data_IF_232539667925
#
_entry.id   IF_232539667925
#
_cell.length_a   1.000
_cell.length_b   1.000
_cell.length_c   1.000
_cell.angle_alpha   90.00
_cell.angle_beta   90.00
_cell.angle_gamma   90.00
#
_symmetry.space_group_name_H-M   'P 1'
#
loop_
_entity.id
_entity.type
_entity.pdbx_description
1 polymer ?
#
# COMPACT_ATOMS: atom_id res chain seq x y z
N UNK A 1 -3.45 15.91 -11.04
CA UNK A 1 -4.34 16.12 -10.22
C UNK A 1 -4.58 17.38 -10.29
N UNK A 2 -5.44 17.46 -11.61
CA UNK A 2 -5.82 19.13 -12.06
C UNK A 2 -7.45 18.60 -10.98
N UNK A 3 -7.65 19.69 -10.86
CA UNK A 3 -9.10 19.45 -9.73
C UNK A 3 -9.79 19.09 -8.58
N UNK A 4 -8.68 18.33 -8.32
CA UNK A 4 -9.00 17.14 -6.91
C UNK A 4 -8.34 17.68 -6.10
N UNK A 5 -8.63 18.32 -4.92
CA UNK A 5 -8.31 18.34 -3.31
C UNK A 5 -7.44 17.23 -2.85
N UNK A 6 -5.74 17.55 -3.33
CA UNK A 6 -5.12 16.68 -2.46
C UNK A 6 -4.62 16.11 -1.53
N UNK A 7 -5.64 16.59 -0.37
CA UNK A 7 -5.63 16.58 1.13
C UNK A 7 -6.65 15.77 1.22
N UNK A 8 -7.82 15.63 0.95
CA UNK A 8 -8.82 14.96 0.80
C UNK A 8 -8.71 13.65 0.00
N UNK A 9 -7.37 13.73 -0.71
CA UNK A 9 -7.49 12.18 -1.45
C UNK A 9 -7.62 11.18 -0.21
N UNK A 10 -7.49 10.16 -0.83
CA UNK A 10 -8.17 9.18 -0.02
C UNK A 10 -6.94 8.22 -0.12
N UNK A 11 -6.09 7.82 0.99
CA UNK A 11 -4.72 7.13 1.24
C UNK A 11 -5.00 5.74 2.79
N UNK A 12 -5.40 4.70 1.81
CA UNK A 12 -5.47 3.77 2.64
C UNK A 12 -6.80 3.81 2.84
N UNK A 13 -7.71 3.97 4.19
CA UNK A 13 -9.09 4.20 4.38
C UNK A 13 -9.40 5.54 5.11
N UNK A 14 -8.85 6.26 4.90
CA UNK A 14 -8.47 7.95 5.33
C UNK A 14 -8.52 8.96 4.36
N UNK A 15 -8.72 10.18 4.47
CA UNK A 15 -8.37 10.98 3.83
C UNK A 15 -6.68 11.21 4.40
N UNK A 16 -5.72 11.93 3.07
CA UNK A 16 -4.50 12.33 3.74
C UNK A 16 -4.41 12.78 4.34
N UNK A 17 -4.92 13.99 5.01
CA UNK A 17 -5.05 14.63 5.77
C UNK A 17 -5.09 14.03 7.00
N UNK A 18 -5.96 13.37 7.13
CA UNK A 18 -6.18 12.70 8.77
C UNK A 18 -5.25 11.54 9.10
N UNK A 19 -4.63 11.43 8.30
CA UNK A 19 -3.21 10.36 8.30
C UNK A 19 -2.19 11.43 8.87
N UNK A 20 -1.42 12.69 8.54
CA UNK A 20 -0.97 13.65 9.39
C UNK A 20 -1.30 14.16 10.40
N UNK A 21 -2.83 14.01 10.80
CA UNK A 21 -3.57 14.70 11.77
C UNK A 21 -3.47 13.59 13.16
N UNK A 22 -3.11 11.85 12.36
CA UNK A 22 -3.75 11.20 13.58
C UNK A 22 -2.38 10.86 14.22
N UNK A 23 -1.17 11.31 13.21
CA UNK A 23 0.09 10.48 12.87
C UNK A 23 0.60 11.87 14.67
N UNK A 24 0.37 13.07 14.42
CA UNK A 24 0.73 13.91 15.34
C UNK A 24 -0.20 13.87 16.89
N UNK A 25 -1.44 13.52 16.71
CA UNK A 25 -2.06 13.10 18.37
C UNK A 25 -1.61 11.88 18.60
N UNK A 26 -1.35 10.70 18.08
CA UNK A 26 -0.88 9.61 18.78
C UNK A 26 0.76 9.67 19.15
N UNK A 27 0.64 9.22 20.25
CA UNK A 27 1.70 9.40 21.34
C UNK A 27 2.05 10.19 22.32
N UNK A 28 0.93 11.17 22.74
CA UNK A 28 1.30 11.98 24.08
C UNK A 28 2.02 13.53 23.76
N UNK A 29 2.89 13.39 23.18
CA UNK A 29 3.65 14.10 23.09
C UNK A 29 3.52 15.81 22.37
N UNK A 30 2.25 15.95 21.56
CA UNK A 30 1.12 17.01 21.04
C UNK A 30 0.38 17.04 21.69
N UNK A 31 0.20 18.16 22.92
CA UNK A 31 -0.84 18.85 23.90
C UNK A 31 -2.39 19.01 23.07
N UNK A 32 -1.78 19.77 21.43
CA UNK A 32 -2.80 20.21 20.91
C UNK A 32 -2.78 20.81 19.79
N UNK A 33 -3.72 20.86 18.48
CA UNK A 33 -3.11 20.11 17.36
C UNK A 33 -4.46 21.68 16.52
N UNK A 34 -4.09 22.60 15.91
CA UNK A 34 -4.39 23.41 14.97
C UNK A 34 -4.77 22.83 13.63
N UNK A 35 -5.52 23.16 13.21
CA UNK A 35 -5.55 22.51 11.67
C UNK A 35 -5.92 23.82 10.60
N UNK A 36 -4.92 24.70 10.19
CA UNK A 36 -5.40 25.25 9.13
C UNK A 36 -5.56 24.95 7.91
N UNK A 37 -7.06 25.27 7.79
CA UNK A 37 -8.12 24.80 6.19
C UNK A 37 -8.73 25.72 5.85
N UNK A 38 -9.48 25.04 4.73
CA UNK A 38 -10.74 25.84 3.82
C UNK A 38 -12.03 25.39 4.82
N UNK A 39 -13.21 26.37 4.74
CA UNK A 39 -14.27 25.81 5.35
C UNK A 39 -14.64 24.60 4.79
N UNK A 40 -14.61 23.88 3.47
CA UNK A 40 -14.98 22.81 2.38
C UNK A 40 -14.33 21.25 3.01
N UNK A 41 -12.71 22.09 3.25
CA UNK A 41 -11.78 20.90 4.06
C UNK A 41 -12.26 20.74 4.99
N UNK A 42 -12.35 21.39 5.93
CA UNK A 42 -12.99 21.43 7.43
C UNK A 42 -14.00 20.62 7.66
N UNK A 43 -15.19 20.57 6.80
CA UNK A 43 -16.61 19.93 6.44
C UNK A 43 -16.34 18.82 6.02
N UNK A 44 -15.46 18.42 5.07
CA UNK A 44 -15.47 17.37 5.22
C UNK A 44 -14.72 16.31 5.98
N UNK A 45 -13.71 17.10 6.88
CA UNK A 45 -12.78 16.46 7.93
C UNK A 45 -13.73 16.22 9.39
N UNK A 46 -15.37 16.95 9.44
CA UNK A 46 -15.93 16.76 10.61
C UNK A 46 -16.89 15.65 10.19
N UNK A 47 -17.04 15.94 8.61
CA UNK A 47 -18.59 14.53 8.27
C UNK A 47 -18.03 13.03 8.52
N UNK A 48 -16.80 12.45 8.65
CA UNK A 48 -16.03 11.22 8.79
C UNK A 48 -15.46 11.42 10.23
N UNK A 49 -15.41 10.04 10.97
CA UNK A 49 -14.99 9.85 11.94
C UNK A 49 -13.50 9.74 12.18
N UNK A 50 -12.56 10.30 11.37
CA UNK A 50 -11.10 9.80 11.03
C UNK A 50 -10.31 10.74 12.18
N UNK A 51 -11.26 11.94 12.71
CA UNK A 51 -10.29 12.85 13.45
C UNK A 51 -10.34 12.23 15.00
N UNK A 52 -9.17 12.46 15.82
CA UNK A 52 -8.92 11.56 17.09
C UNK A 52 -9.47 12.65 17.64
N UNK A 53 -10.10 11.83 18.96
CA UNK A 53 -10.86 12.69 20.28
C UNK A 53 -9.48 13.56 20.84
N UNK A 54 -10.00 14.86 21.43
CA UNK A 54 -8.58 15.36 22.05
C UNK A 54 -8.43 17.06 21.33
N UNK A 55 -7.37 17.78 21.71
CA UNK A 55 -7.85 18.89 21.39
C UNK A 55 -7.21 19.44 20.17
N UNK A 56 -8.14 19.26 19.01
CA UNK A 56 -8.06 19.74 18.01
C UNK A 56 -8.89 21.40 17.43
N UNK A 57 -8.66 22.39 17.16
CA UNK A 57 -8.95 23.69 16.56
C UNK A 57 -8.18 23.88 15.44
N UNK A 58 -9.38 24.76 14.51
CA UNK A 58 -9.60 24.56 13.35
C UNK A 58 -9.15 26.26 13.22
N UNK A 59 -8.37 26.75 11.95
CA UNK A 59 -8.25 27.97 11.96
C UNK A 59 -8.46 28.45 10.47
N UNK A 60 -8.77 29.37 9.85
CA UNK A 60 -9.17 29.41 7.92
C UNK A 60 -7.69 29.95 7.69
N UNK A 61 -7.32 29.59 6.36
CA UNK A 61 -5.76 30.04 5.90
C UNK A 61 -5.77 31.09 5.28
N UNK A 62 -4.53 31.42 5.39
CA UNK A 62 -5.11 33.13 4.57
C UNK A 62 -3.91 32.64 2.85
N UNK A 63 -4.30 34.01 2.05
CA UNK A 63 -3.95 33.36 0.28
C UNK A 63 -2.21 32.89 0.22
N UNK A 64 -1.33 33.15 1.07
CA UNK A 64 0.47 32.73 1.35
C UNK A 64 0.15 31.82 2.40
N UNK A 65 1.21 30.69 2.16
CA UNK A 65 1.58 30.07 3.52
C UNK A 65 1.51 30.18 4.50
N UNK A 66 2.19 31.69 4.61
CA UNK A 66 3.10 32.41 5.74
C UNK A 66 1.75 33.16 6.45
N UNK A 67 0.70 33.30 6.09
CA UNK A 67 -0.56 34.12 6.23
C UNK A 67 -1.51 33.01 7.17
N UNK A 68 -1.33 31.67 6.49
CA UNK A 68 -1.95 30.43 6.75
C UNK A 68 -1.02 29.80 8.15
N UNK A 69 0.54 30.02 8.38
CA UNK A 69 0.95 29.66 9.39
C UNK A 69 0.61 30.58 10.64
N UNK A 70 0.52 31.77 10.47
CA UNK A 70 0.44 32.78 11.71
C UNK A 70 -1.13 33.46 12.00
N UNK A 71 -2.30 32.41 11.33
CA UNK A 71 -3.38 32.43 11.12
C UNK A 71 -3.33 31.01 12.39
N UNK A 72 -3.21 29.99 12.55
CA UNK A 72 -2.69 28.72 13.18
C UNK A 72 -1.91 29.38 14.42
N UNK A 73 -0.89 30.01 14.06
CA UNK A 73 0.10 30.14 15.71
C UNK A 73 -0.75 31.21 16.22
N UNK A 74 -1.71 32.11 15.69
CA UNK A 74 -2.59 32.96 16.45
C UNK A 74 -4.11 32.11 17.47
N UNK A 75 -4.27 31.30 16.37
CA UNK A 75 -5.12 30.13 17.03
C UNK A 75 -4.68 29.51 18.56
N UNK A 76 -3.69 29.09 17.86
CA UNK A 76 -2.62 28.59 19.25
C UNK A 76 -2.57 29.05 20.69
N UNK A 77 -2.26 30.48 20.12
CA UNK A 77 -1.98 31.31 21.43
C UNK A 77 -3.58 31.25 22.06
N UNK A 78 -4.35 31.47 21.57
CA UNK A 78 -5.62 31.69 21.88
C UNK A 78 -6.32 30.20 22.82
N UNK A 79 -5.79 28.96 22.04
CA UNK A 79 -6.24 27.67 22.62
C UNK A 79 -5.34 27.58 23.92
N UNK A 80 -4.06 27.55 23.90
CA UNK A 80 -2.98 27.10 24.92
C UNK A 80 -1.78 28.50 25.47
N UNK A 81 -2.59 29.23 26.05
CA UNK A 81 -1.82 30.59 26.35
C UNK A 81 -0.64 29.92 26.71
N UNK A 82 0.66 30.70 26.92
CA UNK A 82 1.76 30.16 27.30
C UNK A 82 2.79 31.86 27.18
N UNK A 83 2.47 32.97 28.12
CA UNK A 83 3.01 33.84 28.22
C UNK A 83 4.87 33.76 28.62
N UNK A 84 5.29 32.33 28.62
CA UNK A 84 7.08 32.65 29.06
C UNK A 84 7.47 32.68 27.26
N UNK A 85 6.10 31.73 26.43
CA UNK A 85 6.96 31.16 25.12
C UNK A 85 7.76 30.46 24.94
N UNK A 86 7.96 29.25 26.19
CA UNK A 86 8.67 28.34 26.48
C UNK A 86 8.68 26.95 25.79
N UNK A 87 6.88 26.30 25.13
CA UNK A 87 6.39 25.69 24.82
C UNK A 87 7.04 25.53 23.29
N UNK A 88 7.06 24.13 22.91
CA UNK A 88 7.36 23.88 21.70
C UNK A 88 6.36 23.76 20.83
N UNK A 89 6.35 24.38 19.89
CA UNK A 89 5.82 24.57 18.54
C UNK A 89 6.24 23.85 16.99
N UNK A 90 5.39 23.22 16.67
CA UNK A 90 5.70 22.55 15.74
C UNK A 90 4.76 22.79 14.28
N UNK A 91 5.33 23.32 13.24
CA UNK A 91 4.80 23.30 11.80
C UNK A 91 5.25 22.24 10.81
N UNK A 92 3.90 21.32 10.54
CA UNK A 92 3.77 20.32 9.70
C UNK A 92 2.73 20.31 8.45
N UNK A 93 3.45 20.35 7.27
CA UNK A 93 2.76 19.69 6.13
C UNK A 93 2.05 18.93 6.14
N UNK A 94 -0.07 19.00 5.79
CA UNK A 94 -0.65 18.35 5.66
C UNK A 94 -0.31 17.14 4.85
N UNK A 95 0.08 17.70 3.76
CA UNK A 95 0.43 16.54 2.73
C UNK A 95 1.52 15.63 3.22
N UNK A 96 2.30 15.09 4.72
CA UNK A 96 3.35 14.36 4.84
C UNK A 96 2.53 13.16 5.61
N UNK A 97 1.76 12.57 5.13
CA UNK A 97 0.79 11.45 6.19
C UNK A 97 1.95 10.47 6.98
N UNK A 98 2.68 10.56 6.33
CA UNK A 98 3.74 9.23 7.03
C UNK A 98 4.97 10.09 8.07
N UNK A 99 4.39 11.33 8.96
CA UNK A 99 5.36 11.29 10.20
C UNK A 99 5.43 10.57 10.98
N UNK A 100 6.50 9.85 10.94
CA UNK A 100 7.11 8.66 12.09
C UNK A 100 7.12 9.56 13.58
N UNK A 101 6.14 9.05 15.11
CA UNK A 101 6.47 9.21 16.17
C UNK A 101 7.60 9.67 16.65
N UNK A 102 8.56 9.00 16.14
CA UNK A 102 10.58 8.82 16.73
C UNK A 102 10.89 10.32 15.79
N UNK A 103 10.24 10.68 14.85
CA UNK A 103 10.41 12.38 14.26
C UNK A 103 10.13 13.03 15.45
N UNK A 104 9.31 12.90 15.19
CA UNK A 104 8.27 13.89 16.18
C UNK A 104 9.21 14.40 17.70
N UNK A 105 9.10 13.28 17.93
CA UNK A 105 10.04 13.30 19.39
C UNK A 105 11.27 13.75 19.35
N UNK A 106 12.05 13.30 18.08
CA UNK A 106 13.32 13.90 18.03
C UNK A 106 13.55 15.47 17.79
N UNK A 107 12.94 16.09 16.88
CA UNK A 107 12.50 17.21 16.41
C UNK A 107 11.98 18.03 17.84
N UNK A 108 11.04 17.55 18.46
CA UNK A 108 11.00 18.45 20.15
C UNK A 108 11.81 18.20 21.00
N UNK A 109 13.02 17.02 21.27
CA UNK A 109 14.06 17.32 22.10
C UNK A 109 14.76 18.43 21.53
N UNK A 110 15.02 18.28 19.96
CA UNK A 110 16.34 19.18 19.64
C UNK A 110 15.79 21.06 19.54
N UNK A 111 14.42 21.22 19.49
CA UNK A 111 14.21 22.46 19.80
C UNK A 111 14.09 22.94 21.27
N UNK A 112 13.77 21.80 22.16
CA UNK A 112 14.71 21.57 23.87
C UNK A 112 15.97 22.43 24.57
N UNK A 113 16.54 21.88 23.42
CA UNK A 113 18.06 22.04 23.44
C UNK A 113 18.74 22.89 22.76
N UNK A 114 17.98 23.26 21.71
CA UNK A 114 18.81 24.45 20.61
C UNK A 114 17.63 25.64 20.58
N UNK A 115 16.33 25.34 20.70
CA UNK A 115 15.62 26.90 20.65
C UNK A 115 14.57 26.23 19.31
N UNK A 116 15.33 26.31 17.95
CA UNK A 116 14.39 25.88 16.50
C UNK A 116 15.33 24.52 16.04
N UNK A 117 14.78 23.93 15.42
CA UNK A 117 15.08 22.64 14.75
C UNK A 117 14.42 21.74 13.61
N UNK A 118 14.98 21.63 12.56
CA UNK A 118 14.05 20.64 11.55
C UNK A 118 14.90 20.04 11.02
N UNK A 119 14.29 18.53 10.54
CA UNK A 119 14.39 17.50 10.07
C UNK A 119 14.65 17.42 8.27
N UNK A 120 15.60 17.29 7.83
CA UNK A 120 16.07 17.19 6.77
C UNK A 120 16.81 15.90 6.29
N UNK A 121 17.30 15.86 4.89
CA UNK A 121 17.48 14.60 4.57
C UNK A 121 18.85 15.10 3.36
N UNK A 122 19.41 14.61 3.06
CA UNK A 122 21.11 14.87 2.38
C UNK A 122 20.29 14.76 0.69
N UNK A 123 20.62 15.69 0.12
CA UNK A 123 20.81 15.18 -1.27
C UNK A 123 21.34 14.27 -2.09
N UNK A 124 20.35 13.37 -2.95
CA UNK A 124 20.92 11.99 -3.37
C UNK A 124 21.72 12.43 -4.67
N UNK A 125 20.82 13.31 -5.57
CA UNK A 125 20.71 13.75 -7.01
C UNK A 125 21.67 14.64 -6.99
N UNK A 126 22.46 14.74 -8.84
CA UNK A 126 23.20 15.91 -9.33
C UNK A 126 22.46 17.12 -9.11
N UNK A 127 22.57 18.11 -8.58
CA UNK A 127 21.86 19.19 -8.81
C UNK A 127 22.50 20.17 -10.07
N UNK A 128 21.82 20.91 -10.57
CA UNK A 128 21.83 21.67 -11.89
C UNK A 128 21.39 22.86 -11.56
N UNK A 129 21.98 23.98 -11.69
CA UNK A 129 21.19 25.66 -12.28
C UNK A 129 21.05 25.27 -13.53
N UNK A 130 20.06 25.66 -13.64
CA UNK A 130 19.51 25.68 -15.08
C UNK A 130 19.02 27.57 -15.54
N UNK A 131 19.59 27.92 -16.61
CA UNK A 131 18.58 29.13 -17.57
C UNK A 131 18.47 28.88 -18.58
N UNK A 132 17.32 29.29 -18.86
CA UNK A 132 17.19 29.55 -20.81
C UNK A 132 17.10 27.74 -21.10
N UNK A 133 16.24 26.77 -20.53
CA UNK A 133 16.41 25.06 -20.92
C UNK A 133 17.79 24.87 -20.84
N UNK A 134 18.74 25.29 -20.47
CA UNK A 134 20.54 25.23 -20.20
C UNK A 134 20.97 25.05 -19.09
N UNK A 135 22.13 24.34 -18.95
CA UNK A 135 22.53 23.97 -18.01
C UNK A 135 23.60 24.83 -17.42
N UNK A 136 23.19 25.69 -16.28
CA UNK A 136 24.12 26.94 -16.57
C UNK A 136 25.54 26.33 -15.46
N UNK A 137 25.40 25.97 -14.81
CA UNK A 137 25.95 24.84 -13.29
C UNK A 137 25.96 23.88 -12.86
N UNK A 138 26.73 22.92 -12.22
CA UNK A 138 26.56 21.98 -11.58
C UNK A 138 26.48 22.36 -10.00
N UNK A 139 25.69 22.55 -8.98
CA UNK A 139 25.81 22.87 -7.85
C UNK A 139 26.09 21.93 -7.35
N UNK A 140 27.32 22.14 -6.54
CA UNK A 140 28.28 21.10 -4.89
C UNK A 140 26.95 21.30 -3.77
N UNK A 141 26.77 19.90 -3.94
CA UNK A 141 25.20 19.31 -2.93
C UNK A 141 26.16 18.97 -1.46
N UNK A 142 27.18 19.14 -1.29
CA UNK A 142 28.38 18.83 -0.20
C UNK A 142 27.55 19.19 0.96
N UNK A 143 27.21 20.48 1.16
CA UNK A 143 26.35 21.32 2.19
C UNK A 143 24.66 21.45 2.30
N UNK A 144 23.95 21.09 0.76
CA UNK A 144 22.57 20.92 0.82
C UNK A 144 21.85 20.42 1.38
N UNK A 145 20.71 20.21 2.29
CA UNK A 145 19.84 19.41 2.93
C UNK A 145 18.32 19.44 1.94
N UNK A 146 17.51 18.81 2.14
CA UNK A 146 16.30 18.47 1.17
C UNK A 146 15.42 18.99 3.14
N UNK A 147 14.89 20.26 3.06
CA UNK A 147 14.41 20.01 4.54
C UNK A 147 12.89 19.43 3.99
N UNK A 148 12.55 19.02 5.23
CA UNK A 148 11.42 18.30 5.74
C UNK A 148 10.53 19.02 7.24
N UNK A 149 9.38 18.51 6.72
CA UNK A 149 8.38 18.79 8.37
C UNK A 149 7.88 17.87 9.29
N UNK A 150 7.99 17.91 10.83
CA UNK A 150 7.71 19.11 11.27
C UNK A 150 8.64 19.96 11.63
N UNK A 151 8.61 21.47 11.27
CA UNK A 151 9.96 22.40 11.76
C UNK A 151 9.73 22.77 12.93
N UNK A 152 10.06 22.94 13.86
CA UNK A 152 10.12 23.33 15.70
C UNK A 152 10.69 24.30 15.95
N UNK A 153 10.57 25.24 16.51
CA UNK A 153 10.67 26.49 17.35
C UNK A 153 9.83 26.88 18.83
N UNK A 154 10.84 26.79 19.65
CA UNK A 154 10.41 27.72 20.96
C UNK A 154 9.31 28.56 20.63
N UNK A 155 8.01 28.88 21.25
CA UNK A 155 7.22 29.48 20.54
C UNK A 155 7.72 30.84 21.09
N UNK A 156 8.29 31.67 21.98
CA UNK A 156 8.75 33.09 21.64
C UNK A 156 9.90 33.04 20.58
N UNK A 157 10.20 32.33 20.27
CA UNK A 157 11.03 32.35 18.56
C UNK A 157 10.05 32.71 17.18
N UNK A 158 9.31 31.71 17.60
CA UNK A 158 8.08 31.90 16.46
C UNK A 158 7.46 33.24 16.39
N UNK A 159 7.16 33.43 17.45
CA UNK A 159 6.15 34.81 17.82
C UNK A 159 6.75 35.78 17.40
N UNK A 160 8.26 35.93 18.24
CA UNK A 160 9.50 37.36 17.11
C UNK A 160 9.14 37.50 16.25
N UNK A 161 9.83 36.08 15.19
CA UNK A 161 9.92 35.96 14.00
C UNK A 161 8.49 36.45 13.00
N UNK A 162 7.44 35.77 13.58
CA UNK A 162 6.05 36.23 12.89
C UNK A 162 5.55 37.60 13.06
N UNK A 163 6.16 37.86 13.89
CA UNK A 163 5.92 39.97 14.91
C UNK A 163 6.73 40.94 13.90
N UNK A 164 7.78 40.27 13.58
CA UNK A 164 8.77 41.23 12.28
C UNK A 164 8.87 41.27 11.33
N UNK A 165 7.77 40.03 10.12
CA UNK A 165 7.38 40.23 9.30
C UNK A 165 5.94 40.65 8.90
N UNK A 166 5.88 41.61 9.78
CA UNK A 166 4.31 42.41 9.69
C UNK A 166 4.56 43.54 8.41
N UNK A 167 5.64 43.86 8.37
CA UNK A 167 6.44 44.96 7.64
C UNK A 167 6.07 45.00 5.80
N UNK A 168 5.95 43.24 5.41
CA UNK A 168 5.54 43.23 3.98
C UNK A 168 6.83 42.86 3.33
N UNK A 169 7.94 42.28 4.13
CA UNK A 169 9.00 42.03 2.68
C UNK A 169 9.53 40.38 3.38
N UNK A 170 9.06 40.30 2.56
CA UNK A 170 9.82 38.70 1.88
C UNK A 170 8.51 37.28 1.62
N UNK A 171 8.76 36.43 1.09
CA UNK A 171 8.16 35.22 0.99
C UNK A 171 8.68 34.13 1.41
N UNK A 172 8.24 33.56 2.27
CA UNK A 172 9.04 32.21 2.91
C UNK A 172 8.37 31.66 2.40
N UNK A 173 9.39 30.43 2.01
CA UNK A 173 9.04 28.67 1.62
C UNK A 173 8.39 28.05 3.10
N UNK A 174 9.27 28.48 3.85
CA UNK A 174 9.06 27.66 5.21
C UNK A 174 9.23 28.54 6.79
N UNK A 175 8.95 27.78 7.90
CA UNK A 175 9.33 28.09 8.93
C UNK A 175 11.14 28.37 9.19
N UNK A 176 12.21 27.90 8.83
CA UNK A 176 13.19 27.62 8.78
C UNK A 176 14.11 29.31 8.19
N UNK A 177 13.00 29.63 6.95
CA UNK A 177 13.41 30.78 6.16
C UNK A 177 13.20 32.12 6.84
N UNK A 178 12.11 32.14 7.58
CA UNK A 178 11.53 32.89 8.67
C UNK A 178 12.23 33.18 9.51
N UNK A 179 12.97 32.06 10.16
CA UNK A 179 13.48 32.02 11.60
C UNK A 179 15.10 32.88 11.10
N UNK A 180 15.42 32.16 9.86
CA UNK A 180 16.82 32.47 9.38
C UNK A 180 16.70 34.21 9.46
N UNK A 181 15.61 34.53 8.79
CA UNK A 181 15.73 36.22 7.83
C UNK A 181 15.73 36.92 9.32
N UNK A 182 15.56 36.09 10.65
CA UNK A 182 15.05 36.80 11.59
C UNK A 182 16.11 36.90 12.82
N UNK A 183 17.57 35.98 11.84
CA UNK A 183 18.79 35.43 12.63
C UNK A 183 18.85 34.92 13.45
N UNK A 184 17.71 33.92 13.64
CA UNK A 184 17.38 32.64 14.67
C UNK A 184 18.10 31.87 14.19
N UNK A 185 18.95 30.93 14.78
CA UNK A 185 19.91 29.84 14.20
C UNK A 185 18.91 28.62 14.55
N UNK A 186 18.46 28.10 13.50
CA UNK A 186 17.95 26.65 13.02
C UNK A 186 18.69 25.36 12.71
N UNK A 187 18.47 24.24 13.86
CA UNK A 187 19.40 23.23 13.59
C UNK A 187 18.48 22.23 12.76
N UNK A 188 19.10 21.58 11.96
CA UNK A 188 19.26 20.41 11.36
C UNK A 188 19.52 19.46 11.90
N UNK A 189 18.69 18.23 11.98
CA UNK A 189 18.62 16.85 12.46
C UNK A 189 18.03 15.77 11.18
N UNK A 190 18.57 14.72 11.41
CA UNK A 190 18.16 13.43 10.46
C UNK A 190 16.91 13.29 10.04
N UNK A 191 16.62 13.27 8.85
CA UNK A 191 15.43 13.47 8.58
C UNK A 191 14.61 11.84 8.50
N UNK A 192 13.48 11.51 8.01
CA UNK A 192 13.08 10.38 7.18
C UNK A 192 12.44 9.88 5.99
N UNK A 193 13.38 9.08 5.62
CA UNK A 193 12.64 8.96 4.03
C UNK A 193 11.32 8.46 3.49
N UNK A 194 10.47 8.39 4.57
CA UNK A 194 9.57 7.76 4.51
C UNK A 194 8.64 9.15 4.94
N UNK A 195 9.00 9.91 5.68
CA UNK A 195 8.16 11.64 5.89
C UNK A 195 8.27 12.01 4.36
N UNK A 196 7.72 11.58 3.29
CA UNK A 196 7.40 11.85 2.10
C UNK A 196 6.57 13.09 1.81
N UNK A 197 6.42 13.94 1.18
CA UNK A 197 5.34 15.15 0.77
C UNK A 197 4.82 14.82 -0.62
N UNK A 198 3.53 14.45 -0.34
CA UNK A 198 2.61 13.75 -1.46
C UNK A 198 2.46 15.19 -2.17
N UNK A 199 2.78 14.85 -3.01
CA UNK A 199 2.77 16.35 -4.77
C UNK A 199 2.17 15.79 -5.62
N UNK A 200 2.48 14.86 -6.35
CA UNK A 200 2.33 14.48 -7.47
C UNK A 200 1.60 12.85 -7.09
N UNK A 201 0.88 12.31 -8.19
CA UNK A 201 0.08 10.82 -8.15
C UNK A 201 1.01 9.55 -7.75
N UNK A 202 2.65 9.79 -8.73
CA UNK A 202 3.25 8.97 -8.30
C UNK A 202 3.44 8.73 -6.45
N UNK A 203 3.88 9.91 -5.76
CA UNK A 203 3.83 9.78 -4.41
C UNK A 203 2.25 9.49 -3.50
N UNK A 204 1.76 9.40 -3.77
CA UNK A 204 0.39 9.19 -3.50
C UNK A 204 0.62 7.44 -3.04
N UNK A 205 0.86 6.77 -4.24
CA UNK A 205 1.46 4.96 -4.44
C UNK A 205 2.45 4.88 -3.50
N UNK A 206 3.38 5.81 -3.63
CA UNK A 206 4.63 5.37 -2.67
C UNK A 206 4.19 5.58 -0.67
N UNK A 207 3.18 6.34 -0.58
CA UNK A 207 3.06 6.56 0.56
C UNK A 207 1.76 5.53 0.72
N UNK A 208 1.05 4.57 0.02
CA UNK A 208 0.12 3.74 0.29
C UNK A 208 1.05 2.48 0.14
N UNK A 209 1.69 2.46 -0.17
CA UNK A 209 2.86 1.24 -0.35
C UNK A 209 3.71 1.43 1.31
N UNK A 210 4.21 2.66 1.79
CA UNK A 210 4.52 2.76 3.20
C UNK A 210 3.50 1.95 3.92
N UNK A 211 2.15 3.14 4.05
CA UNK A 211 1.20 2.94 4.84
C UNK A 211 0.69 0.84 4.76
N UNK A 212 1.05 0.65 3.85
CA UNK A 212 0.24 -0.58 4.06
C UNK A 212 1.50 -2.13 4.21
N UNK A 213 3.01 -1.51 4.15
CA UNK A 213 3.78 -2.23 3.89
C UNK A 213 4.12 -3.08 3.14
N UNK A 214 4.93 -3.64 2.73
CA UNK A 214 5.23 -5.24 1.82
C UNK A 214 3.53 -6.33 2.16
N UNK A 215 2.66 -6.16 1.01
CA UNK A 215 2.02 -7.02 0.86
C UNK A 215 2.32 -8.35 0.88
N UNK A 216 2.11 -8.93 2.02
CA UNK A 216 2.26 -10.47 2.78
C UNK A 216 2.06 -11.34 1.65
N UNK A 217 2.74 -11.71 0.77
CA UNK A 217 2.56 -12.86 -0.34
C UNK A 217 2.91 -14.10 0.31
N UNK A 218 2.23 -15.59 0.45
CA UNK A 218 2.79 -16.69 0.69
C UNK A 218 2.14 -17.59 -0.71
N UNK A 219 3.17 -19.07 -1.01
CA UNK A 219 3.30 -19.50 -1.82
C UNK A 219 2.76 -21.11 -1.02
N UNK A 220 2.34 -21.55 -2.15
CA UNK A 220 1.50 -23.02 -1.69
C UNK A 220 1.93 -23.75 -3.32
N UNK A 221 1.64 -25.32 -2.89
CA UNK A 221 2.02 -26.36 -3.69
C UNK A 221 1.02 -27.25 -3.72
N UNK A 222 0.42 -27.70 -4.48
CA UNK A 222 -0.86 -28.37 -4.33
C UNK A 222 -0.44 -29.40 -5.84
N UNK A 223 -0.79 -30.96 -5.29
CA UNK A 223 -0.77 -32.48 -6.76
C UNK A 223 -2.24 -32.97 -6.31
N UNK A 224 -2.64 -33.74 -7.78
CA UNK A 224 -3.72 -34.17 -8.04
C UNK A 224 -3.39 -35.36 -8.72
N UNK A 225 -4.32 -36.53 -9.15
CA UNK A 225 -3.58 -37.49 -10.32
C UNK A 225 -4.72 -38.95 -9.93
N UNK A 226 -5.20 -39.24 -11.10
CA UNK A 226 -6.46 -40.09 -11.45
C UNK A 226 -5.98 -40.55 -12.60
N UNK A 227 -6.49 -42.40 -12.19
CA UNK A 227 -6.61 -42.98 -13.92
C UNK A 227 -7.70 -42.80 -14.74
N UNK A 228 -7.65 -43.06 -16.10
CA UNK A 228 -8.70 -43.02 -16.72
C UNK A 228 -9.98 -44.11 -15.82
N UNK A 229 -11.28 -43.46 -16.03
CA UNK A 229 -12.41 -44.41 -16.07
C UNK A 229 -13.28 -44.17 -17.05
N UNK A 230 -14.33 -45.00 -16.81
CA UNK A 230 -15.44 -45.60 -17.84
C UNK A 230 -16.34 -43.61 -18.15
N UNK A 231 -16.45 -43.61 -19.30
CA UNK A 231 -17.46 -42.41 -19.34
C UNK A 231 -16.71 -41.16 -20.40
N UNK A 232 -17.01 -40.00 -20.97
CA UNK A 232 -16.49 -38.76 -21.60
C UNK A 232 -17.49 -37.77 -21.34
N UNK A 233 -17.00 -36.36 -21.54
CA UNK A 233 -15.63 -36.14 -22.13
C UNK A 233 -14.64 -36.29 -21.12
N UNK A 234 -13.09 -36.31 -20.98
CA UNK A 234 -12.84 -36.12 -19.84
C UNK A 234 -12.24 -34.60 -19.61
N UNK A 235 -12.63 -33.99 -18.38
CA UNK A 235 -12.49 -32.76 -17.99
C UNK A 235 -11.05 -32.38 -17.29
N UNK A 236 -10.35 -31.44 -17.79
CA UNK A 236 -9.20 -30.93 -17.83
C UNK A 236 -8.82 -29.68 -17.53
N UNK A 237 -8.78 -28.82 -16.89
CA UNK A 237 -7.91 -27.56 -16.45
C UNK A 237 -9.29 -26.65 -17.02
N UNK A 238 -10.36 -26.73 -17.02
CA UNK A 238 -11.24 -26.22 -16.70
C UNK A 238 -12.35 -26.42 -18.13
N UNK A 239 -11.60 -27.06 -19.20
CA UNK A 239 -11.92 -27.57 -20.43
C UNK A 239 -12.89 -29.03 -20.76
N UNK A 240 -13.66 -29.03 -21.53
CA UNK A 240 -14.11 -30.38 -21.70
C UNK A 240 -13.35 -30.96 -23.48
N UNK A 241 -13.09 -31.92 -23.27
CA UNK A 241 -11.81 -32.50 -24.31
C UNK A 241 -12.70 -33.70 -25.06
N UNK A 242 -13.68 -34.14 -25.82
CA UNK A 242 -14.25 -35.01 -26.55
C UNK A 242 -13.57 -36.23 -27.37
N UNK A 243 -13.98 -37.27 -27.10
CA UNK A 243 -13.67 -38.04 -27.85
C UNK A 243 -12.53 -38.79 -26.56
N UNK A 244 -12.26 -38.46 -25.45
CA UNK A 244 -10.87 -38.98 -24.76
C UNK A 244 -11.87 -39.33 -23.09
N UNK A 245 -11.78 -40.86 -22.95
CA UNK A 245 -12.52 -41.28 -21.08
C UNK A 245 -12.04 -39.88 -20.19
N UNK A 246 -13.10 -39.98 -19.47
CA UNK A 246 -12.85 -39.06 -18.11
C UNK A 246 -12.11 -39.78 -17.51
N UNK A 247 -11.45 -39.11 -15.96
CA UNK A 247 -10.59 -38.99 -15.06
C UNK A 247 -11.82 -40.35 -14.32
N UNK A 248 -11.00 -40.92 -13.33
CA UNK A 248 -11.83 -41.44 -12.32
C UNK A 248 -11.76 -40.72 -11.10
N UNK A 249 -13.14 -40.16 -10.47
CA UNK A 249 -12.93 -39.40 -9.44
C UNK A 249 -14.33 -39.24 -8.56
N UNK A 250 -13.98 -38.60 -7.34
CA UNK A 250 -15.88 -38.12 -6.78
C UNK A 250 -16.41 -37.15 -7.46
N UNK A 251 -15.88 -35.95 -7.82
CA UNK A 251 -16.15 -35.23 -8.88
C UNK A 251 -16.03 -35.26 -10.38
N UNK A 252 -16.05 -34.11 -11.18
CA UNK A 252 -15.93 -34.39 -12.54
C UNK A 252 -14.38 -35.04 -12.77
N UNK A 253 -13.47 -35.11 -12.00
CA UNK A 253 -11.83 -35.56 -12.14
C UNK A 253 -11.18 -34.66 -12.99
N UNK A 254 -11.60 -33.57 -12.84
CA UNK A 254 -10.10 -32.44 -13.19
C UNK A 254 -9.59 -32.09 -12.02
N UNK A 255 -8.04 -33.15 -12.37
CA UNK A 255 -7.28 -33.06 -11.61
C UNK A 255 -5.82 -31.84 -11.13
N UNK A 256 -6.18 -31.04 -12.51
CA UNK A 256 -5.61 -29.73 -12.78
C UNK A 256 -6.17 -28.93 -12.10
N UNK A 257 -7.66 -28.40 -12.04
CA UNK A 257 -8.12 -27.96 -11.24
C UNK A 257 -7.79 -27.67 -9.67
N UNK A 258 -8.32 -29.23 -9.03
CA UNK A 258 -8.09 -29.89 -7.97
C UNK A 258 -6.84 -29.67 -7.32
N UNK A 259 -5.27 -29.62 -8.05
CA UNK A 259 -4.01 -29.56 -7.66
C UNK A 259 -4.07 -27.83 -7.69
N UNK A 260 -4.54 -26.92 -8.49
CA UNK A 260 -4.75 -25.75 -8.29
C UNK A 260 -5.57 -25.08 -6.88
N UNK A 261 -6.44 -25.77 -6.75
CA UNK A 261 -7.13 -25.63 -5.54
C UNK A 261 -6.35 -25.57 -3.95
N UNK A 262 -6.06 -27.12 -4.41
CA UNK A 262 -4.91 -27.61 -3.06
C UNK A 262 -3.65 -26.76 -2.83
N UNK A 263 -2.97 -26.23 -3.94
CA UNK A 263 -2.22 -25.10 -3.77
C UNK A 263 -2.62 -23.57 -3.42
N UNK A 264 -3.68 -23.20 -3.58
CA UNK A 264 -4.33 -22.12 -2.59
C UNK A 264 -4.80 -22.29 -1.47
N UNK A 265 -5.30 -23.32 -0.75
CA UNK A 265 -5.82 -23.66 0.41
C UNK A 265 -4.46 -23.70 0.95
N UNK A 266 -3.32 -24.71 0.45
CA UNK A 266 -1.96 -24.58 1.41
C UNK A 266 -1.49 -23.65 1.50
N UNK A 267 -1.28 -22.51 0.27
CA UNK A 267 -1.11 -21.21 0.92
C UNK A 267 -2.08 -20.21 1.89
N UNK A 268 -2.78 -20.52 1.91
CA UNK A 268 -3.48 -19.59 3.07
C UNK A 268 -3.40 -20.41 4.59
N UNK A 269 -2.81 -21.88 4.42
CA UNK A 269 -3.12 -22.35 5.52
C UNK A 269 -4.49 -23.35 5.93
N UNK A 270 -5.39 -23.03 5.01
CA UNK A 270 -6.82 -23.51 5.00
C UNK A 270 -6.94 -25.35 4.90
N UNK A 271 -5.89 -25.38 4.90
CA UNK A 271 -6.08 -27.17 4.54
C UNK A 271 -5.78 -27.23 3.10
N UNK A 272 -7.06 -28.40 2.67
CA UNK A 272 -6.80 -28.88 1.31
C UNK A 272 -8.28 -29.41 1.14
N UNK A 273 -8.11 -29.94 -0.32
CA UNK A 273 -9.48 -29.78 -1.26
C UNK A 273 -10.87 -30.81 -0.55
N UNK A 274 -10.39 -32.08 0.10
CA UNK A 274 -10.87 -33.19 0.66
C UNK A 274 -11.07 -32.49 1.88
N UNK A 275 -10.71 -31.99 2.62
CA UNK A 275 -11.29 -31.50 3.81
C UNK A 275 -12.46 -29.97 3.48
N UNK A 276 -12.41 -29.84 2.63
CA UNK A 276 -13.90 -28.37 2.26
C UNK A 276 -14.94 -29.48 2.07
N UNK A 277 -14.59 -30.85 1.16
CA UNK A 277 -15.71 -31.24 -0.26
C UNK A 277 -15.23 -32.83 0.30
N UNK A 278 -15.92 -33.36 1.51
CA UNK A 278 -15.45 -34.68 1.71
C UNK A 278 -16.19 -35.48 0.80
N UNK A 279 -15.61 -36.17 0.43
CA UNK A 279 -16.48 -37.12 0.02
C UNK A 279 -17.80 -37.84 0.58
N UNK A 280 -19.02 -37.60 0.18
CA UNK A 280 -20.04 -38.02 0.46
C UNK A 280 -21.62 -37.52 0.61
N UNK A 281 -22.53 -37.54 1.49
CA UNK A 281 -23.75 -36.61 0.49
C UNK A 281 -23.59 -35.25 0.81
N UNK A 282 -22.86 -34.48 1.40
CA UNK A 282 -22.61 -32.89 0.90
C UNK A 282 -21.99 -32.72 -0.18
N UNK A 283 -21.20 -33.18 -0.88
CA UNK A 283 -20.53 -32.88 -1.94
C UNK A 283 -21.13 -34.41 -3.21
N UNK A 284 -22.17 -33.20 -4.01
CA UNK A 284 -23.06 -34.14 -5.18
C UNK A 284 -21.51 -34.99 -5.66
N UNK A 285 -21.74 -36.16 -6.51
CA UNK A 285 -20.78 -36.91 -7.41
C UNK A 285 -21.18 -35.69 -8.70
N UNK A 286 -19.99 -36.18 -9.25
CA UNK A 286 -20.06 -35.39 -10.88
C UNK A 286 -20.04 -33.90 -10.76
N UNK A 287 -19.69 -32.84 -9.11
CA UNK A 287 -20.34 -31.89 -9.33
C UNK A 287 -18.52 -30.96 -10.36
N UNK A 288 -18.81 -29.81 -10.78
CA UNK A 288 -18.07 -29.31 -11.88
C UNK A 288 -17.15 -28.63 -10.69
N UNK A 289 -15.30 -29.05 -11.35
CA UNK A 289 -14.63 -28.69 -10.83
C UNK A 289 -14.28 -26.70 -10.18
N UNK A 290 -14.56 -26.74 -11.29
CA UNK A 290 -14.86 -25.02 -11.44
C UNK A 290 -15.86 -24.47 -10.33
N UNK A 291 -16.70 -25.17 -10.01
CA UNK A 291 -17.64 -24.59 -8.91
C UNK A 291 -16.79 -25.15 -7.76
N UNK A 292 -15.69 -25.59 -7.37
CA UNK A 292 -15.06 -26.17 -6.05
C UNK A 292 -14.31 -25.00 -6.10
N UNK A 293 -13.27 -24.86 -7.69
CA UNK A 293 -12.15 -24.05 -6.94
C UNK A 293 -12.84 -22.48 -7.17
N UNK A 294 -14.24 -21.62 -7.39
CA UNK A 294 -14.60 -20.53 -7.13
C UNK A 294 -14.90 -20.72 -5.63
N UNK A 295 -15.38 -21.79 -4.70
CA UNK A 295 -15.43 -21.84 -3.69
C UNK A 295 -14.43 -21.70 -2.57
N UNK A 296 -13.67 -22.28 -3.09
CA UNK A 296 -11.79 -22.02 -2.53
C UNK A 296 -11.57 -20.65 -2.55
N UNK A 297 -11.78 -19.83 -3.70
CA UNK A 297 -11.35 -18.74 -4.06
C UNK A 297 -12.14 -17.53 -3.18
N UNK A 298 -13.57 -18.19 -2.87
CA UNK A 298 -14.61 -16.95 -1.95
C UNK A 298 -13.58 -17.02 -0.78
N UNK A 299 -13.57 -18.92 -0.37
CA UNK A 299 -12.91 -18.98 0.99
C UNK A 299 -11.81 -18.03 0.81
N UNK A 300 -10.36 -17.96 -0.08
CA UNK A 300 -9.37 -16.98 0.43
C UNK A 300 -10.05 -16.00 0.64
N UNK A 301 -11.03 -15.40 0.53
CA UNK A 301 -11.59 -13.99 0.77
C UNK A 301 -11.77 -13.54 1.69
N UNK A 302 -12.62 -14.72 1.99
CA UNK A 302 -13.02 -14.65 3.50
C UNK A 302 -11.97 -14.54 4.73
N UNK A 303 -11.08 -15.25 4.29
CA UNK A 303 -9.39 -14.92 5.02
C UNK A 303 -8.67 -14.22 5.16
N UNK A 304 -9.20 -12.95 4.04
CA UNK A 304 -7.88 -12.05 3.32
C UNK A 304 -6.86 -12.48 2.87
N UNK A 305 -7.58 -13.60 1.80
CA UNK A 305 -6.39 -13.78 0.82
C UNK A 305 -6.82 -13.77 -0.81
N UNK A 306 -6.03 -12.97 -1.57
CA UNK A 306 -6.58 -13.13 -2.92
C UNK A 306 -5.76 -14.30 -3.71
N UNK A 307 -5.99 -14.64 -4.92
CA UNK A 307 -4.81 -15.39 -6.24
C UNK A 307 -3.62 -14.26 -6.50
N UNK A 308 -2.48 -14.30 -7.10
CA UNK A 308 -2.16 -13.29 -7.61
C UNK A 308 -1.52 -14.16 -8.54
N UNK A 309 -0.92 -15.65 -8.78
CA UNK A 309 -0.63 -16.28 -9.93
C UNK A 309 -0.54 -18.08 -9.45
N UNK A 310 -0.47 -19.06 -10.60
CA UNK A 310 0.01 -19.89 -10.61
C UNK A 310 0.95 -20.44 -11.78
N UNK A 311 1.74 -21.51 -11.76
CA UNK A 311 2.29 -21.96 -12.76
C UNK A 311 1.75 -23.89 -12.38
N UNK A 312 1.04 -24.49 -13.01
CA UNK A 312 0.54 -25.70 -13.34
C UNK A 312 1.40 -26.43 -14.58
N UNK A 313 1.66 -27.65 -13.99
CA UNK A 313 2.20 -28.89 -15.05
C UNK A 313 1.14 -30.15 -14.76
N UNK A 314 0.92 -30.70 -16.35
CA UNK A 314 0.38 -31.33 -16.70
C UNK A 314 0.82 -32.61 -16.88
N UNK A 315 0.95 -33.56 -15.86
CA UNK A 315 2.31 -35.15 -16.75
C UNK A 315 0.66 -36.24 -17.22
N UNK A 316 0.61 -36.73 -18.37
CA UNK A 316 -0.01 -37.57 -19.13
C UNK A 316 0.21 -37.92 -20.39
N UNK A 317 0.69 -39.10 -21.04
CA UNK A 317 1.27 -39.06 -22.51
C UNK A 317 -0.08 -39.43 -23.24
N UNK A 318 -1.39 -39.24 -23.18
CA UNK A 318 -2.27 -38.94 -23.34
C UNK A 318 -3.67 -38.23 -22.94
N UNK A 319 -4.31 -36.95 -23.45
CA UNK A 319 -4.15 -36.80 -24.82
C UNK A 319 -3.44 -36.01 -25.08
N UNK A 320 -3.02 -35.64 -26.58
CA UNK A 320 -1.36 -34.38 -26.78
C UNK A 320 -2.25 -33.28 -26.49
N UNK A 321 -1.69 -32.42 -25.05
CA UNK A 321 -2.44 -31.10 -25.15
C UNK A 321 -1.95 -29.91 -25.65
N UNK A 322 -0.99 -29.64 -26.04
CA UNK A 322 -0.09 -28.86 -26.77
C UNK A 322 -1.23 -28.16 -27.18
N UNK A 323 -2.32 -28.27 -28.17
CA UNK A 323 -2.98 -27.07 -28.50
C UNK A 323 -4.35 -26.67 -28.02
N UNK A 324 -4.18 -27.19 -26.68
CA UNK A 324 -5.81 -26.85 -25.52
C UNK A 324 -4.72 -26.11 -24.15
N UNK A 325 -3.34 -25.80 -24.08
CA UNK A 325 -2.93 -25.08 -23.08
C UNK A 325 -3.69 -23.62 -23.18
N UNK A 326 -3.55 -22.88 -23.80
CA UNK A 326 -3.80 -21.96 -23.99
C UNK A 326 -5.50 -21.52 -23.47
N UNK A 327 -6.32 -22.54 -23.76
CA UNK A 327 -7.85 -22.92 -23.64
C UNK A 327 -7.80 -23.00 -22.18
N UNK A 328 -6.57 -23.72 -21.20
CA UNK A 328 -6.39 -23.85 -20.11
C UNK A 328 -6.28 -22.81 -19.13
N UNK A 329 -5.57 -22.05 -19.50
CA UNK A 329 -5.19 -21.18 -19.06
C UNK A 329 -6.07 -20.03 -19.20
N UNK A 330 -7.07 -19.66 -19.94
CA UNK A 330 -8.07 -18.54 -20.32
C UNK A 330 -9.26 -18.98 -19.44
N UNK A 331 -9.62 -20.64 -18.70
CA UNK A 331 -10.52 -21.21 -18.17
C UNK A 331 -9.85 -20.50 -16.57
N UNK A 332 -8.73 -21.42 -16.42
CA UNK A 332 -8.52 -20.85 -14.82
C UNK A 332 -8.01 -19.90 -14.49
N UNK A 333 -7.47 -18.77 -15.71
CA UNK A 333 -7.89 -17.43 -15.44
C UNK A 333 -9.06 -16.95 -14.60
N UNK A 334 -9.80 -16.81 -15.43
CA UNK A 334 -11.69 -17.03 -15.65
C UNK A 334 -12.16 -17.04 -13.92
N UNK A 335 -11.83 -18.59 -13.38
CA UNK A 335 -12.48 -18.73 -12.26
C UNK A 335 -11.24 -17.85 -11.48
N UNK A 336 -9.93 -17.46 -11.40
CA UNK A 336 -9.35 -17.10 -10.32
C UNK A 336 -9.62 -15.57 -10.57
N UNK A 337 -10.36 -15.10 -11.13
CA UNK A 337 -9.96 -13.34 -11.57
C UNK A 337 -8.77 -13.37 -11.84
N UNK A 338 -8.23 -13.94 -12.59
CA UNK A 338 -6.45 -13.47 -12.87
C UNK A 338 -6.29 -13.22 -14.41
N UNK A 339 -5.40 -12.35 -14.98
CA UNK A 339 -5.07 -12.15 -16.29
C UNK A 339 -4.21 -13.23 -16.94
N UNK A 340 -4.22 -13.55 -18.23
CA UNK A 340 -4.03 -14.31 -18.64
C UNK A 340 -1.86 -14.53 -18.52
N UNK A 341 -1.54 -13.47 -18.38
CA UNK A 341 -0.18 -13.19 -18.00
C UNK A 341 0.36 -14.22 -16.64
N UNK A 342 -0.77 -14.58 -15.67
CA UNK A 342 -0.62 -14.80 -14.26
C UNK A 342 -0.98 -16.19 -14.37
N UNK A 343 -1.15 -16.58 -15.30
CA UNK A 343 -1.64 -18.52 -15.12
C UNK A 343 -0.54 -18.80 -16.21
N UNK A 344 0.62 -19.61 -16.42
CA UNK A 344 1.01 -20.85 -16.79
C UNK A 344 0.71 -21.90 -16.61
N UNK A 345 0.43 -22.87 -17.50
CA UNK A 345 -0.10 -23.91 -18.20
C UNK A 345 0.86 -24.56 -18.68
N UNK A 346 2.03 -25.79 -18.23
CA UNK A 346 2.53 -26.63 -19.09
C UNK A 346 2.10 -28.30 -19.54
N UNK A 347 2.78 -28.92 -20.22
CA UNK A 347 2.49 -30.21 -20.28
C UNK A 347 3.93 -31.04 -20.61
N UNK A 348 3.96 -32.28 -19.85
CA UNK A 348 4.69 -33.31 -19.78
C UNK A 348 4.12 -34.79 -20.27
N UNK A 349 4.78 -35.54 -21.13
CA UNK A 349 4.09 -36.84 -21.63
C UNK A 349 4.49 -37.42 -20.69
N UNK A 350 5.27 -37.29 -19.48
CA UNK A 350 6.30 -38.10 -18.55
C UNK A 350 6.86 -39.08 -18.73
N UNK A 351 7.26 -38.72 -20.22
CA UNK A 351 8.69 -39.66 -20.72
C UNK A 351 7.86 -41.35 -20.68
N UNK A 352 7.41 -41.98 -20.72
CA UNK A 352 7.06 -43.35 -20.65
C UNK A 352 7.29 -43.67 -19.42
N UNK A 353 7.66 -42.86 -18.34
CA UNK A 353 7.61 -43.64 -16.88
C UNK A 353 6.39 -43.16 -15.92
N UNK A 354 6.28 -44.46 -15.57
CA UNK A 354 5.09 -44.63 -14.29
C UNK A 354 3.61 -44.66 -14.89
N UNK A 355 2.41 -44.50 -14.38
CA UNK A 355 1.18 -44.66 -14.76
C UNK A 355 0.60 -44.10 -16.18
N UNK A 356 0.95 -42.47 -15.32
CA UNK A 356 1.39 -41.22 -16.38
C UNK A 356 1.48 -41.12 -18.16
N UNK A 357 2.86 -41.80 -17.76
CA UNK A 357 4.21 -42.17 -19.04
C UNK A 357 3.30 -43.44 -20.15
N UNK A 358 2.82 -44.37 -19.09
CA UNK A 358 2.27 -45.56 -19.99
C UNK A 358 0.92 -44.98 -20.43
N UNK A 359 0.36 -43.91 -20.20
CA UNK A 359 -1.11 -43.66 -20.92
C UNK A 359 -2.14 -43.73 -19.84
N UNK A 360 -2.07 -44.33 -18.58
CA UNK A 360 -3.09 -44.76 -17.73
C UNK A 360 -3.13 -43.92 -16.77
N UNK A 361 -3.00 -42.68 -16.65
CA UNK A 361 -3.27 -42.24 -15.64
C UNK A 361 -3.11 -40.48 -15.96
N UNK A 362 -3.71 -39.37 -15.88
CA UNK A 362 -3.02 -37.94 -15.42
C UNK A 362 -3.12 -37.30 -14.22
N UNK A 363 -1.52 -36.68 -14.06
CA UNK A 363 -1.47 -35.59 -12.87
C UNK A 363 -1.03 -34.64 -13.27
N UNK A 364 -2.01 -33.94 -12.03
CA UNK A 364 -1.15 -32.11 -12.05
C UNK A 364 -0.14 -31.81 -11.06
N UNK A 365 0.46 -31.09 -10.84
CA UNK A 365 1.41 -30.00 -9.43
C UNK A 365 0.91 -28.95 -9.83
N UNK A 366 0.13 -28.07 -9.13
CA UNK A 366 0.56 -26.67 -9.23
C UNK A 366 1.11 -25.76 -7.83
N UNK A 367 1.63 -24.72 -8.62
CA UNK A 367 2.13 -23.43 -7.52
C UNK A 367 1.15 -22.34 -7.35
N UNK A 368 0.76 -22.08 -6.58
CA UNK A 368 0.25 -21.25 -6.32
C UNK A 368 0.46 -19.83 -5.20
N UNK A 369 0.56 -18.56 -5.87
CA UNK A 369 0.56 -17.41 -5.00
C UNK A 369 -0.47 -16.79 -4.75
N UNK A 370 -0.41 -15.97 -3.70
CA UNK A 370 -1.65 -15.45 -2.88
C UNK A 370 -1.24 -14.43 -2.36
N UNK A 371 -2.26 -13.30 -2.17
CA UNK A 371 -1.43 -11.92 -1.39
C UNK A 371 -2.42 -11.50 -0.48
N UNK A 372 -2.25 -11.29 0.78
CA UNK A 372 -3.22 -10.42 1.46
C UNK A 372 -4.27 -9.35 0.83
N UNK A 373 -5.50 -9.55 0.90
CA UNK A 373 -6.32 -8.24 0.80
C UNK A 373 -6.43 -7.16 1.98
N UNK A 374 -5.99 -6.40 1.20
CA UNK A 374 -6.23 -5.00 2.78
C UNK A 374 -7.55 -4.63 2.91
#
# INVERSE_FOLDING_TARGET
MDGVDKLLVTLGDRPLLAHAIGALAAGGAVDAIVVVTTAERRAALLAGDWLPAGRITFADGGDRRQDSVRAGFEALERAVPDPAGERVVLVHDGARPMVSRALIADVIAAVGRYGAAIPALPVAETLKRVTDDRIAATVDRSDLVSAQTPQGARRRLLREALASTTAGAGTWTDEAALLEACRIAVHVLPGDPANLKVTVPTDLERAESLLTGPASRRTGMGRDGHPFGPGEPLRLGGIDITGVPRLHGHSDGDVALHAVADALLGAAALGDLGRMFPAGSETPRDVDSRELLRAVVDRLGEAGWRPIGVDLTIVGARPRLAGRLDHMRDAIGAVLGLSPQAVSVKASTGNLDGAEGAGRAISALAVATIEATR
#
